data_IF_459388759157
#
_entry.id   IF_459388759157
#
_cell.length_a   1.000
_cell.length_b   1.000
_cell.length_c   1.000
_cell.angle_alpha   90.00
_cell.angle_beta   90.00
_cell.angle_gamma   90.00
#
_symmetry.space_group_name_H-M   'P 1'
#
loop_
_entity.id
_entity.type
_entity.pdbx_description
1 polymer ?
#
# COMPACT_ATOMS: atom_id res chain seq x y z
N UNK A 1 14.77 -12.81 -5.29
CA UNK A 1 13.87 -13.36 -4.12
C UNK A 1 13.48 -12.64 -3.81
N UNK A 2 11.66 -12.89 -3.13
CA UNK A 2 10.77 -11.86 -2.76
C UNK A 2 10.57 -12.73 -1.56
N UNK A 3 10.24 -12.26 0.10
CA UNK A 3 9.51 -13.00 0.95
C UNK A 3 8.11 -13.05 0.97
N UNK A 4 8.07 -14.60 1.04
CA UNK A 4 7.00 -15.40 0.78
C UNK A 4 6.29 -15.50 1.97
N UNK A 5 4.87 -14.89 1.97
CA UNK A 5 4.06 -14.98 3.18
C UNK A 5 2.88 -15.60 3.20
N UNK A 6 2.17 -16.23 4.16
CA UNK A 6 1.07 -17.29 4.28
C UNK A 6 0.09 -17.08 5.28
N UNK A 7 -1.05 -17.90 4.80
CA UNK A 7 -1.95 -17.55 6.15
C UNK A 7 -2.46 -18.67 6.53
N UNK A 8 -1.67 -19.70 7.79
CA UNK A 8 -1.79 -20.58 7.91
C UNK A 8 -3.29 -21.51 8.64
N UNK A 9 -4.32 -20.24 8.83
CA UNK A 9 -5.13 -20.96 9.33
C UNK A 9 -6.26 -21.33 7.85
N UNK A 10 -6.45 -20.94 6.63
CA UNK A 10 -6.96 -21.24 5.97
C UNK A 10 -6.38 -22.84 4.98
N UNK A 11 -5.53 -23.17 5.70
CA UNK A 11 -4.88 -24.11 5.20
C UNK A 11 -5.75 -25.44 6.32
N UNK A 12 -5.10 -24.86 7.83
CA UNK A 12 -6.00 -25.72 9.01
C UNK A 12 -7.62 -25.66 8.59
N UNK A 13 -8.14 -24.55 8.24
CA UNK A 13 -9.72 -25.07 7.48
C UNK A 13 -9.27 -25.82 6.70
N UNK A 14 -9.05 -25.98 5.77
CA UNK A 14 -8.78 -27.35 4.45
C UNK A 14 -8.84 -28.55 4.89
N UNK A 15 -7.82 -28.77 6.26
CA UNK A 15 -7.81 -30.51 6.56
C UNK A 15 -8.97 -30.48 7.45
N UNK A 16 -10.14 -29.69 8.09
CA UNK A 16 -11.35 -29.93 8.58
C UNK A 16 -12.58 -29.65 7.49
N UNK A 17 -12.48 -30.08 6.51
CA UNK A 17 -13.12 -29.54 5.53
C UNK A 17 -13.82 -28.67 5.57
N UNK A 18 -13.51 -27.60 5.95
CA UNK A 18 -13.99 -25.86 6.20
C UNK A 18 -15.09 -26.16 7.56
N UNK A 19 -14.78 -26.93 8.27
CA UNK A 19 -15.93 -27.10 9.49
C UNK A 19 -15.30 -26.35 10.38
N UNK A 20 -15.52 -24.82 10.52
CA UNK A 20 -15.08 -24.08 11.74
C UNK A 20 -14.83 -24.66 13.26
N UNK A 21 -15.79 -25.35 13.43
CA UNK A 21 -15.82 -26.22 14.64
C UNK A 21 -14.96 -27.33 15.21
N UNK A 22 -14.55 -27.82 14.08
CA UNK A 22 -13.45 -28.69 14.34
C UNK A 22 -11.96 -28.51 14.09
N UNK A 23 -11.85 -27.08 14.03
CA UNK A 23 -10.74 -26.32 13.96
C UNK A 23 -9.69 -26.39 16.08
N UNK A 24 -8.97 -27.01 15.81
CA UNK A 24 -8.46 -27.10 17.35
C UNK A 24 -7.13 -26.63 17.10
N UNK A 25 -6.08 -26.14 18.55
CA UNK A 25 -4.48 -25.77 18.29
C UNK A 25 -3.70 -26.76 17.61
N UNK A 26 -3.82 -28.01 17.73
CA UNK A 26 -3.18 -29.02 17.72
C UNK A 26 -3.52 -29.15 15.80
N UNK A 27 -4.38 -28.80 15.45
CA UNK A 27 -4.32 -29.02 13.53
C UNK A 27 -3.75 -27.34 13.63
N UNK A 28 -3.85 -26.58 13.84
CA UNK A 28 -3.12 -25.16 13.37
C UNK A 28 -1.30 -25.41 13.88
N UNK A 29 -1.26 -25.92 14.85
CA UNK A 29 0.62 -25.66 15.36
C UNK A 29 1.22 -26.94 14.46
N UNK A 30 0.37 -27.73 13.89
CA UNK A 30 0.91 -28.61 12.83
C UNK A 30 1.26 -28.18 11.53
N UNK A 31 -0.06 -27.55 11.12
CA UNK A 31 -0.07 -27.14 9.97
C UNK A 31 1.00 -25.45 10.09
N UNK A 32 1.12 -24.93 11.04
CA UNK A 32 2.45 -24.00 10.84
C UNK A 32 3.35 -24.46 11.05
N UNK A 33 4.08 -25.29 11.68
CA UNK A 33 5.34 -25.77 11.51
C UNK A 33 5.40 -26.61 10.11
N UNK A 34 4.34 -27.36 9.63
CA UNK A 34 4.57 -27.79 8.57
C UNK A 34 5.19 -26.99 7.03
N UNK A 35 4.23 -25.33 7.54
CA UNK A 35 4.66 -24.52 6.50
C UNK A 35 6.32 -23.60 7.02
N UNK A 36 6.47 -23.67 8.11
CA UNK A 36 7.69 -22.89 8.40
C UNK A 36 8.82 -24.49 7.63
N UNK A 37 8.61 -25.59 7.69
CA UNK A 37 9.40 -26.58 6.47
C UNK A 37 9.43 -26.78 5.88
N UNK A 38 8.79 -25.69 5.28
CA UNK A 38 8.40 -25.32 3.56
C UNK A 38 9.45 -24.47 3.03
N UNK A 39 9.23 -23.86 3.88
CA UNK A 39 10.62 -22.06 3.65
C UNK A 39 9.50 -21.47 3.69
N UNK A 40 8.07 -20.63 4.49
CA UNK A 40 7.36 -19.31 4.75
C UNK A 40 8.68 -18.37 5.31
N UNK A 41 8.51 -17.48 5.08
CA UNK A 41 9.30 -16.46 5.58
C UNK A 41 8.53 -15.47 6.79
N UNK A 42 7.15 -15.40 6.71
CA UNK A 42 6.17 -14.85 7.74
C UNK A 42 4.95 -15.42 7.60
N UNK A 43 4.43 -15.39 8.48
CA UNK A 43 2.96 -15.90 8.61
C UNK A 43 1.83 -14.60 8.89
N UNK A 44 0.73 -14.05 8.67
CA UNK A 44 -0.50 -13.81 8.96
C UNK A 44 -1.24 -14.37 10.04
N UNK A 45 -1.15 -13.67 10.84
CA UNK A 45 -1.65 -14.76 12.47
C UNK A 45 -2.74 -13.70 13.01
N UNK A 46 -4.10 -13.98 12.82
CA UNK A 46 -5.54 -13.59 13.64
C UNK A 46 -5.02 -13.85 14.81
N UNK A 47 -4.46 -13.45 15.87
CA UNK A 47 -4.69 -13.48 16.98
C UNK A 47 -5.13 -12.20 17.66
N UNK A 48 -4.76 -11.27 17.49
CA UNK A 48 -5.72 -9.82 18.19
C UNK A 48 -6.88 -9.78 18.23
N UNK A 49 -8.07 -10.96 17.60
CA UNK A 49 -9.22 -10.83 17.50
C UNK A 49 -9.45 -11.62 19.02
N UNK A 50 -10.10 -10.37 20.26
CA UNK A 50 -10.55 -11.26 21.26
C UNK A 50 -12.03 -11.52 21.53
N UNK A 51 -13.03 -12.52 22.16
CA UNK A 51 -13.81 -12.58 22.06
C UNK A 51 -14.90 -11.52 22.41
N UNK A 52 -14.24 -10.65 23.57
CA UNK A 52 -14.97 -9.47 24.55
C UNK A 52 -14.67 -8.44 23.31
N UNK A 53 -13.89 -8.31 21.82
CA UNK A 53 -14.76 -7.56 20.87
C UNK A 53 -16.05 -8.06 20.19
N UNK A 54 -15.89 -9.04 20.14
CA UNK A 54 -16.98 -9.89 18.79
C UNK A 54 -18.44 -8.69 18.89
N UNK A 55 -18.85 -8.39 20.07
CA UNK A 55 -20.45 -7.84 20.57
C UNK A 55 -20.17 -6.48 19.61
N UNK A 56 -19.25 -6.11 20.07
CA UNK A 56 -18.96 -4.22 19.55
C UNK A 56 -19.17 -4.66 18.00
N UNK A 57 -18.96 -5.39 17.08
CA UNK A 57 -19.45 -5.66 15.44
C UNK A 57 -20.73 -5.65 14.98
N UNK A 58 -21.49 -6.09 16.16
CA UNK A 58 -23.21 -6.40 15.74
C UNK A 58 -23.99 -4.95 15.49
N UNK A 59 -23.05 -3.80 15.39
CA UNK A 59 -23.95 -2.74 14.81
C UNK A 59 -23.14 -2.45 13.93
N UNK A 60 -22.41 -2.51 13.33
CA UNK A 60 -21.51 -2.08 12.32
C UNK A 60 -22.61 -2.83 10.84
N UNK A 61 -22.14 -1.47 10.00
CA UNK A 61 -23.00 -1.66 8.93
C UNK A 61 -22.72 -3.13 7.98
N UNK A 62 -21.12 -3.66 7.99
CA UNK A 62 -20.36 -4.50 7.02
C UNK A 62 -19.98 -5.77 8.49
N UNK A 63 -20.09 -5.51 9.68
CA UNK A 63 -20.03 -6.58 10.87
C UNK A 63 -18.44 -6.87 10.58
N UNK A 64 -17.96 -7.88 10.05
CA UNK A 64 -16.58 -8.67 10.30
C UNK A 64 -16.05 -9.01 8.52
N UNK A 65 -15.76 -8.19 8.12
CA UNK A 65 -15.24 -8.48 6.74
C UNK A 65 -13.59 -9.37 6.30
N UNK A 66 -12.93 -8.90 7.25
CA UNK A 66 -11.75 -10.50 7.76
C UNK A 66 -11.81 -11.27 7.43
N UNK A 67 -11.98 -12.36 6.80
CA UNK A 67 -12.41 -13.82 6.35
C UNK A 67 -11.71 -14.71 7.86
N UNK A 68 -10.59 -14.55 8.03
CA UNK A 68 -9.93 -15.03 9.03
C UNK A 68 -10.35 -14.74 10.17
N UNK A 69 -10.99 -13.18 10.59
CA UNK A 69 -11.38 -12.96 11.63
C UNK A 69 -12.97 -13.37 11.62
N UNK A 70 -13.86 -13.50 10.69
CA UNK A 70 -14.61 -14.22 10.74
C UNK A 70 -14.80 -15.37 10.97
N UNK A 71 -13.79 -16.25 10.85
CA UNK A 71 -13.51 -17.66 11.30
C UNK A 71 -13.58 -17.96 12.60
N UNK A 72 -12.38 -17.27 13.05
CA UNK A 72 -11.70 -17.22 14.54
C UNK A 72 -13.05 -16.42 15.57
N UNK A 73 -13.81 -15.05 15.12
CA UNK A 73 -15.15 -15.04 15.90
C UNK A 73 -16.33 -16.12 15.71
N UNK A 74 -16.28 -16.73 14.85
CA UNK A 74 -17.26 -18.04 14.76
C UNK A 74 -17.11 -19.06 15.85
N UNK A 75 -15.64 -19.46 15.22
CA UNK A 75 -14.66 -20.23 16.34
C UNK A 75 -15.65 -19.78 17.78
N UNK A 76 -14.74 -18.67 18.65
CA UNK A 76 -15.09 -18.34 19.61
C UNK A 76 -16.66 -18.10 20.06
N UNK A 77 -17.34 -18.19 19.34
CA UNK A 77 -18.70 -18.16 19.79
C UNK A 77 -19.67 -19.49 20.10
N UNK A 78 -19.27 -20.74 18.70
CA UNK A 78 -19.29 -21.57 19.04
C UNK A 78 -19.03 -22.73 20.15
N UNK A 79 -17.24 -22.36 20.62
CA UNK A 79 -17.10 -23.13 21.63
C UNK A 79 -17.17 -22.29 23.19
N UNK A 80 -17.91 -21.11 23.22
CA UNK A 80 -17.83 -20.25 24.11
C UNK A 80 -16.20 -20.31 25.13
N UNK A 81 -15.10 -19.91 24.03
CA UNK A 81 -13.77 -20.05 24.52
C UNK A 81 -12.95 -18.78 23.55
N UNK A 82 -12.10 -18.17 24.31
CA UNK A 82 -11.25 -17.14 23.88
C UNK A 82 -10.51 -18.01 22.41
N UNK A 83 -10.60 -17.10 21.57
CA UNK A 83 -9.34 -17.01 20.33
C UNK A 83 -7.84 -17.83 20.63
N UNK A 84 -8.22 -19.39 20.51
CA UNK A 84 -7.18 -20.05 20.32
C UNK A 84 -5.60 -19.47 20.15
N UNK A 85 -5.87 -18.96 18.80
CA UNK A 85 -4.33 -18.16 18.32
C UNK A 85 -3.97 -17.04 19.23
N UNK A 86 -4.69 -16.27 19.89
CA UNK A 86 -4.17 -15.24 20.83
C UNK A 86 -4.05 -16.12 22.43
N UNK A 87 -4.76 -17.29 22.81
CA UNK A 87 -4.05 -17.75 23.89
C UNK A 87 -2.74 -18.97 24.19
N UNK A 88 -3.01 -19.25 22.83
CA UNK A 88 -1.23 -20.04 22.43
C UNK A 88 -0.46 -19.06 21.52
N UNK A 89 -0.27 -17.63 21.60
CA UNK A 89 0.23 -16.60 20.66
C UNK A 89 1.94 -16.95 21.26
N UNK A 90 2.16 -17.19 22.71
CA UNK A 90 3.88 -17.70 22.97
C UNK A 90 4.31 -18.70 22.21
N UNK A 91 3.35 -19.83 22.17
CA UNK A 91 3.99 -21.20 21.98
C UNK A 91 4.08 -20.79 19.98
N UNK A 92 2.87 -20.15 19.66
CA UNK A 92 3.42 -19.52 18.35
C UNK A 92 4.46 -18.94 17.92
N UNK A 93 4.88 -18.28 18.67
CA UNK A 93 6.34 -16.96 18.65
C UNK A 93 7.56 -18.11 18.74
N UNK A 94 7.37 -19.30 19.96
CA UNK A 94 8.54 -19.79 20.01
C UNK A 94 9.03 -21.19 19.05
N UNK A 95 7.65 -21.20 18.50
CA UNK A 95 7.55 -22.13 16.68
C UNK A 95 8.47 -21.31 15.75
N UNK A 96 8.05 -20.20 15.49
CA UNK A 96 8.69 -19.19 14.65
C UNK A 96 9.79 -18.51 14.56
N UNK A 97 10.61 -18.36 16.54
CA UNK A 97 12.06 -18.62 16.58
C UNK A 97 12.68 -19.39 16.20
N UNK A 98 12.25 -20.85 16.44
CA UNK A 98 13.19 -21.90 16.02
C UNK A 98 13.21 -21.65 14.54
N UNK A 99 12.29 -21.34 13.62
CA UNK A 99 12.80 -21.37 12.53
C UNK A 99 12.99 -20.29 11.63
N UNK A 100 13.50 -18.66 12.47
CA UNK A 100 13.62 -17.61 12.19
C UNK A 100 12.50 -16.92 11.22
N UNK A 101 11.51 -17.18 11.32
CA UNK A 101 10.03 -16.90 10.58
C UNK A 101 9.47 -15.98 11.26
N UNK A 102 9.10 -14.63 10.19
CA UNK A 102 8.50 -13.03 10.70
C UNK A 102 7.00 -13.44 11.09
N UNK A 103 6.48 -12.47 12.17
CA UNK A 103 4.71 -12.78 11.61
C UNK A 103 3.98 -11.28 11.65
N UNK A 104 3.13 -11.27 10.82
CA UNK A 104 2.09 -10.35 10.52
C UNK A 104 0.76 -10.69 11.30
N UNK A 105 0.91 -9.40 12.37
CA UNK A 105 -0.42 -10.00 13.12
C UNK A 105 -1.46 -9.27 12.60
N UNK A 106 -2.72 -9.66 12.37
CA UNK A 106 -3.91 -9.14 11.75
C UNK A 106 -4.97 -8.35 12.46
N UNK A 107 -5.22 -7.54 11.82
CA UNK A 107 -6.72 -6.64 12.23
C UNK A 107 -7.70 -7.26 11.80
N UNK A 108 -8.64 -8.28 12.61
CA UNK A 108 -9.55 -9.38 12.35
C UNK A 108 -10.88 -8.84 12.21
N UNK A 109 -10.55 -7.24 13.20
CA UNK A 109 -11.83 -6.61 13.60
C UNK A 109 -11.91 -5.08 12.72
N UNK A 110 -10.74 -4.67 11.32
CA UNK A 110 -11.10 -4.00 10.68
C UNK A 110 -12.11 -3.55 9.74
N UNK A 111 -12.17 -2.32 9.83
CA UNK A 111 -13.50 -2.00 9.19
C UNK A 111 -13.43 -2.22 7.67
N UNK A 112 -14.52 -2.50 7.18
CA UNK A 112 -15.25 -2.93 5.88
C UNK A 112 -16.26 -1.91 5.06
N UNK A 113 -16.40 -0.69 6.17
CA UNK A 113 -17.26 0.32 5.74
C UNK A 113 -16.45 1.55 6.10
N UNK A 114 -16.61 2.88 5.47
CA UNK A 114 -16.62 4.08 6.11
C UNK A 114 -17.49 4.54 7.24
N UNK A 115 -18.15 4.30 7.59
CA UNK A 115 -19.84 4.53 8.62
C UNK A 115 -19.02 3.48 9.82
N UNK A 116 -18.02 2.32 9.42
CA UNK A 116 -17.38 1.62 10.41
C UNK A 116 -16.05 2.00 11.34
N UNK A 117 -15.53 2.87 10.62
CA UNK A 117 -13.97 3.21 10.80
C UNK A 117 -13.80 3.97 12.41
N UNK A 118 -12.63 3.68 12.84
CA UNK A 118 -12.37 4.04 14.15
C UNK A 118 -13.36 3.67 15.28
N UNK A 119 -14.00 2.41 15.13
CA UNK A 119 -14.53 2.29 16.18
C UNK A 119 -14.36 2.13 17.44
N UNK A 120 -14.76 1.00 18.63
CA UNK A 120 -14.18 0.19 19.42
C UNK A 120 -13.69 -1.22 19.05
N UNK A 121 -14.33 -1.95 18.37
CA UNK A 121 -13.70 -3.01 17.90
C UNK A 121 -12.47 -2.84 17.38
N UNK A 122 -12.46 -2.22 16.21
CA UNK A 122 -11.02 -2.09 15.78
C UNK A 122 -10.07 -1.33 16.51
N UNK A 123 -9.94 -0.37 17.34
CA UNK A 123 -9.63 -0.04 18.11
C UNK A 123 -8.77 -0.32 19.62
N UNK A 124 -9.78 -1.56 20.35
CA UNK A 124 -9.81 -2.23 21.12
C UNK A 124 -9.20 -3.51 20.72
N UNK A 125 -9.23 -4.15 19.43
CA UNK A 125 -8.01 -4.92 18.77
C UNK A 125 -6.92 -4.52 18.85
N UNK A 126 -6.68 -3.50 18.16
CA UNK A 126 -5.02 -2.56 17.98
C UNK A 126 -4.56 -2.38 18.86
N UNK A 127 -4.96 -2.25 20.43
CA UNK A 127 -4.28 -2.51 21.34
C UNK A 127 -3.74 -3.81 21.58
N UNK A 128 -4.61 -4.96 21.44
CA UNK A 128 -4.21 -6.28 21.80
C UNK A 128 -2.94 -6.46 20.82
N UNK A 129 -3.11 -6.11 19.72
CA UNK A 129 -2.01 -5.93 18.73
C UNK A 129 -0.93 -5.92 19.09
N UNK A 130 -0.67 -4.18 19.95
CA UNK A 130 0.39 -4.15 20.41
C UNK A 130 0.81 -4.86 21.64
N UNK A 131 0.18 -5.37 22.36
CA UNK A 131 0.14 -6.67 23.20
C UNK A 131 0.85 -7.98 22.93
N UNK A 132 0.67 -8.29 21.72
CA UNK A 132 1.18 -9.33 21.25
C UNK A 132 2.51 -8.71 20.54
N UNK A 133 2.56 -7.77 20.17
CA UNK A 133 4.04 -8.00 19.40
C UNK A 133 4.69 -7.36 20.08
N UNK A 134 4.89 -7.15 21.86
CA UNK A 134 5.66 -7.00 23.18
C UNK A 134 5.96 -8.74 23.09
N UNK A 135 5.13 -9.13 22.98
CA UNK A 135 5.36 -10.56 23.56
C UNK A 135 6.36 -11.68 22.39
N UNK A 136 5.37 -11.32 20.94
CA UNK A 136 7.16 -11.20 19.81
C UNK A 136 8.48 -11.04 19.80
N UNK A 137 8.43 -9.73 20.23
CA UNK A 137 9.39 -9.46 20.27
C UNK A 137 10.29 -9.78 21.14
N UNK A 138 10.20 -10.01 22.59
CA UNK A 138 10.36 -10.81 23.75
C UNK A 138 11.00 -12.50 23.46
N UNK A 139 10.39 -12.99 22.24
CA UNK A 139 10.68 -14.14 21.60
C UNK A 139 11.52 -13.92 20.71
N UNK A 140 12.23 -12.74 20.41
CA UNK A 140 12.76 -12.73 19.04
C UNK A 140 12.50 -12.77 17.83
N UNK A 141 10.91 -12.69 17.61
CA UNK A 141 10.50 -12.97 16.62
C UNK A 141 10.18 -11.49 15.65
N UNK A 142 10.32 -11.28 14.41
CA UNK A 142 10.26 -10.08 13.80
C UNK A 142 8.71 -9.79 13.65
N UNK A 143 8.00 -8.59 13.65
CA UNK A 143 6.60 -8.29 13.62
C UNK A 143 6.21 -7.31 12.58
N UNK A 144 4.93 -7.61 12.27
CA UNK A 144 4.27 -6.47 11.36
C UNK A 144 3.15 -6.57 11.94
N UNK A 145 2.50 -5.32 12.03
CA UNK A 145 1.07 -4.96 12.40
C UNK A 145 0.23 -4.74 10.95
N UNK A 146 -0.68 -5.22 11.30
CA UNK A 146 -1.71 -4.88 9.86
C UNK A 146 -2.94 -3.93 10.44
N UNK A 147 -3.09 -3.17 9.32
CA UNK A 147 -4.35 -1.71 9.63
C UNK A 147 -5.07 -2.00 9.24
N UNK A 148 -6.32 -0.97 8.73
CA UNK A 148 -7.37 -0.89 7.90
C UNK A 148 -7.61 -0.46 6.72
N UNK A 149 -8.83 -1.52 6.47
CA UNK A 149 -8.96 -1.13 4.47
C UNK A 149 -9.97 0.26 4.56
N UNK A 150 -10.89 0.08 5.15
CA UNK A 150 -11.91 1.36 5.48
C UNK A 150 -11.84 2.34 5.92
N UNK A 151 -11.13 3.13 6.05
CA UNK A 151 -10.82 4.70 6.74
C UNK A 151 -11.61 5.96 5.92
N UNK A 152 -12.27 7.00 6.33
CA UNK A 152 -12.30 8.49 5.33
C UNK A 152 -11.22 9.26 5.96
N UNK A 153 -10.69 9.96 5.20
CA UNK A 153 -9.61 10.83 4.84
C UNK A 153 -9.07 11.40 6.20
N UNK A 154 -10.33 12.03 7.06
CA UNK A 154 -10.27 12.94 8.26
C UNK A 154 -10.19 11.57 9.55
N UNK A 155 -10.50 10.77 8.89
CA UNK A 155 -9.86 9.78 10.39
C UNK A 155 -8.37 9.08 10.08
N UNK A 156 -7.49 9.59 8.80
CA UNK A 156 -6.66 8.41 9.13
C UNK A 156 -5.78 8.55 9.37
N UNK A 157 -4.95 10.07 9.87
CA UNK A 157 -4.43 10.68 10.92
C UNK A 157 -4.34 9.75 12.56
N UNK A 158 -5.79 9.81 12.69
CA UNK A 158 -5.82 9.45 14.23
C UNK A 158 -5.78 8.18 14.43
N UNK A 159 -5.89 6.92 13.24
CA UNK A 159 -5.33 5.87 13.28
C UNK A 159 -3.98 5.49 12.90
N UNK A 160 -2.95 6.40 12.21
CA UNK A 160 -1.92 6.12 12.62
C UNK A 160 -1.65 7.29 13.55
N UNK A 161 -1.62 7.49 14.53
CA UNK A 161 -1.50 8.53 15.32
C UNK A 161 -1.74 7.08 16.45
N UNK A 162 -2.93 6.40 16.62
CA UNK A 162 -3.10 5.18 17.54
C UNK A 162 -1.78 4.38 17.96
N UNK A 163 -2.14 3.70 16.05
CA UNK A 163 -1.09 2.59 15.72
C UNK A 163 0.05 2.79 16.55
N UNK A 164 1.06 4.28 16.20
CA UNK A 164 2.44 4.66 16.85
C UNK A 164 2.29 4.53 18.21
N UNK A 165 1.12 5.20 19.16
CA UNK A 165 0.93 4.35 20.54
C UNK A 165 0.70 3.00 21.31
N UNK A 166 -0.16 2.53 20.52
CA UNK A 166 -0.72 1.92 20.78
C UNK A 166 0.21 -0.11 20.82
N UNK A 167 1.04 0.34 19.32
CA UNK A 167 1.92 -0.83 18.96
C UNK A 167 3.19 -0.10 19.41
N UNK A 168 3.73 0.51 19.76
CA UNK A 168 5.08 1.13 19.93
C UNK A 168 6.21 1.19 18.68
N UNK A 169 5.47 1.88 18.00
CA UNK A 169 6.06 2.08 16.72
C UNK A 169 6.29 1.22 15.73
N UNK A 170 6.08 -0.48 16.12
CA UNK A 170 5.82 -1.31 15.52
C UNK A 170 5.69 -1.45 13.88
N UNK A 171 5.86 -1.99 12.82
CA UNK A 171 6.09 -1.36 11.17
C UNK A 171 4.17 -1.92 11.09
N UNK A 172 4.22 -0.82 10.22
CA UNK A 172 2.63 -0.57 10.05
C UNK A 172 2.52 -1.19 8.46
N UNK A 173 1.11 -2.18 8.40
CA UNK A 173 0.97 -2.66 7.12
C UNK A 173 -0.55 -2.45 6.95
N UNK A 174 -0.84 -1.80 6.21
CA UNK A 174 -2.28 -0.85 5.63
C UNK A 174 -2.60 -2.16 4.13
N UNK A 175 -4.24 -2.02 4.43
CA UNK A 175 -4.80 -2.24 2.79
C UNK A 175 -5.58 -0.77 2.80
N UNK A 176 -5.12 0.06 1.87
CA UNK A 176 -4.94 1.17 1.63
C UNK A 176 -4.67 2.00 2.84
N UNK A 177 -5.82 2.61 3.20
CA UNK A 177 -7.14 3.02 3.17
C UNK A 177 -7.67 3.06 1.82
N UNK A 178 -9.20 2.68 1.80
CA UNK A 178 -10.02 3.43 1.08
C UNK A 178 -10.65 4.32 0.91
N UNK A 179 -10.67 5.56 1.07
CA UNK A 179 -11.11 6.66 1.37
C UNK A 179 -12.78 6.70 0.99
N UNK A 180 -13.58 6.36 0.24
CA UNK A 180 -15.07 5.46 0.01
C UNK A 180 -15.40 4.72 -0.54
N UNK A 181 -16.44 3.91 -0.46
CA UNK A 181 -17.12 2.93 -0.12
C UNK A 181 -18.22 2.80 -1.64
N UNK A 182 -18.22 3.74 -2.74
CA UNK A 182 -18.77 3.85 -3.70
C UNK A 182 -18.44 3.68 -4.89
N UNK A 183 -17.07 3.26 -5.14
CA UNK A 183 -16.40 2.72 -6.36
C UNK A 183 -15.83 1.47 -6.65
N UNK A 184 -16.71 0.25 -6.82
CA UNK A 184 -16.32 -1.30 -7.21
C UNK A 184 -15.67 -0.44 -8.42
N UNK A 185 -14.59 -1.90 -8.96
CA UNK A 185 -14.07 -1.32 -9.88
C UNK A 185 -13.04 -0.29 -10.08
N UNK A 186 -13.16 0.61 -9.30
CA UNK A 186 -12.03 1.85 -8.83
C UNK A 186 -11.28 1.21 -7.50
N UNK A 187 -11.53 0.21 -6.75
CA UNK A 187 -11.08 0.01 -5.25
C UNK A 187 -9.37 0.30 -5.02
N UNK A 188 -8.50 0.30 -6.55
CA UNK A 188 -7.16 0.32 -6.16
C UNK A 188 -6.69 2.20 -6.44
N UNK A 189 -7.91 2.89 -6.81
CA UNK A 189 -7.58 4.22 -6.81
C UNK A 189 -7.72 4.94 -5.27
N UNK A 190 -9.28 4.51 -5.19
CA UNK A 190 -9.34 5.33 -3.71
C UNK A 190 -8.58 4.64 -2.37
N UNK A 191 -8.20 3.11 -2.43
CA UNK A 191 -6.83 2.62 -1.58
C UNK A 191 -5.61 3.20 -1.65
N UNK A 192 -5.39 3.60 -3.03
CA UNK A 192 -4.02 4.56 -3.45
C UNK A 192 -4.05 5.99 -2.82
N UNK A 193 -5.25 6.48 -2.62
CA UNK A 193 -5.41 8.18 -2.04
C UNK A 193 -5.13 7.84 -0.49
N UNK A 194 -6.05 6.71 0.20
CA UNK A 194 -5.90 6.68 1.34
C UNK A 194 -4.61 6.67 1.94
N UNK A 195 -3.40 5.21 0.94
CA UNK A 195 -2.19 4.87 1.01
C UNK A 195 -1.33 5.46 0.84
N UNK A 196 -1.22 7.00 0.12
CA UNK A 196 -0.35 7.40 0.29
C UNK A 196 -0.88 8.31 1.37
N UNK A 197 -1.72 8.96 1.75
CA UNK A 197 -1.89 9.44 3.51
C UNK A 197 -1.64 8.78 4.13
N UNK A 198 -1.64 7.68 4.66
CA UNK A 198 -1.39 7.20 5.76
C UNK A 198 0.04 6.37 5.82
N UNK A 199 0.52 6.23 4.53
CA UNK A 199 1.82 6.30 3.70
C UNK A 199 2.92 7.69 4.36
N UNK A 200 2.15 8.77 4.14
CA UNK A 200 3.12 9.97 4.52
C UNK A 200 3.09 9.91 5.90
N UNK A 201 2.14 9.64 6.70
CA UNK A 201 1.83 9.79 8.34
C UNK A 201 2.49 8.06 9.14
N UNK A 202 3.28 7.90 8.61
CA UNK A 202 4.44 7.10 8.80
C UNK A 202 4.04 5.08 8.57
N UNK A 203 3.14 5.03 7.79
CA UNK A 203 2.42 3.48 7.78
C UNK A 203 4.25 2.92 6.99
N UNK A 204 4.84 2.03 7.36
CA UNK A 204 5.94 0.71 6.51
C UNK A 204 5.64 0.62 5.63
N UNK A 205 4.48 -0.21 4.96
CA UNK A 205 4.34 -0.70 3.86
C UNK A 205 2.23 -1.02 3.49
N UNK A 206 2.30 -0.59 2.56
CA UNK A 206 0.61 -0.78 1.91
C UNK A 206 0.94 -2.10 1.21
N UNK A 207 -0.27 -2.59 1.46
CA UNK A 207 -1.02 -3.92 0.65
C UNK A 207 -1.72 -3.46 -0.91
N UNK A 208 -1.03 -3.61 -2.04
CA UNK A 208 -1.84 -3.52 -3.09
C UNK A 208 -3.24 -3.65 -3.19
N UNK A 209 -4.13 -3.29 -3.97
CA UNK A 209 -5.26 -3.27 -4.13
C UNK A 209 -5.42 -3.21 -5.55
N UNK A 210 -6.82 -4.45 -6.06
CA UNK A 210 -7.33 -4.41 -7.21
C UNK A 210 -7.91 -3.77 -7.75
N UNK A 211 -8.53 -3.34 -8.99
CA UNK A 211 -10.06 -2.77 -9.00
C UNK A 211 -10.63 -3.98 -9.06
N UNK A 212 -10.61 -5.03 -8.87
CA UNK A 212 -11.46 -6.22 -8.46
C UNK A 212 -11.98 -6.64 -6.75
N UNK A 213 -11.74 -5.62 -6.06
CA UNK A 213 -11.16 -5.90 -4.82
C UNK A 213 -12.42 -6.71 -3.98
N UNK A 214 -13.27 -5.88 -4.33
CA UNK A 214 -14.62 -6.30 -3.77
C UNK A 214 -15.76 -7.16 -5.18
N UNK A 215 -15.24 -7.53 -5.87
CA UNK A 215 -15.92 -8.16 -7.05
C UNK A 215 -15.41 -9.21 -7.76
N UNK A 216 -14.17 -9.73 -7.56
CA UNK A 216 -13.69 -10.85 -8.11
C UNK A 216 -11.94 -11.20 -7.53
N UNK A 217 -11.88 -12.50 -8.36
CA UNK A 217 -10.25 -12.76 -8.46
C UNK A 217 -9.60 -12.07 -9.16
N UNK A 218 -8.80 -11.27 -9.11
CA UNK A 218 -7.59 -10.60 -9.99
C UNK A 218 -6.77 -11.36 -11.23
N UNK A 219 -6.74 -11.13 -12.46
CA UNK A 219 -5.79 -11.80 -13.16
C UNK A 219 -4.07 -11.11 -13.18
N UNK A 220 -3.42 -11.66 -14.14
CA UNK A 220 -2.09 -10.95 -14.15
C UNK A 220 -2.25 -9.28 -13.91
N UNK A 221 -2.83 -9.09 -14.96
CA UNK A 221 -3.17 -7.64 -15.29
C UNK A 221 -3.37 -6.87 -14.42
N UNK A 222 -4.34 -7.10 -13.52
CA UNK A 222 -4.90 -6.40 -12.59
C UNK A 222 -3.91 -6.32 -11.06
N UNK A 223 -3.25 -7.42 -11.37
CA UNK A 223 -2.08 -7.37 -9.92
C UNK A 223 -1.10 -6.39 -10.08
N UNK A 224 -0.88 -6.41 -11.82
CA UNK A 224 -0.04 -5.71 -12.62
C UNK A 224 0.06 -4.02 -11.66
N UNK A 225 -1.49 -3.55 -12.19
CA UNK A 225 -2.22 -2.67 -12.16
C UNK A 225 -1.95 -1.76 -10.91
N UNK A 226 -2.60 -2.94 -9.88
CA UNK A 226 -2.59 -2.66 -8.45
C UNK A 226 -1.27 -2.77 -7.91
N UNK A 227 -0.49 -3.32 -7.90
CA UNK A 227 1.19 -2.83 -7.46
C UNK A 227 1.67 -2.15 -8.08
N UNK A 228 1.34 -1.45 -9.74
CA UNK A 228 2.20 0.21 -10.24
C UNK A 228 1.28 1.28 -9.41
N UNK A 229 0.22 1.35 -8.74
CA UNK A 229 -0.95 2.30 -7.97
C UNK A 229 -0.65 2.14 -7.01
N UNK A 230 0.05 1.53 -6.35
CA UNK A 230 0.68 1.93 -5.09
C UNK A 230 1.92 1.79 -4.68
N UNK A 231 2.73 1.48 -6.03
CA UNK A 231 4.16 2.00 -5.62
C UNK A 231 4.11 3.53 -6.25
N UNK A 232 3.18 4.46 -7.03
CA UNK A 232 3.04 5.75 -7.12
C UNK A 232 2.69 6.53 -5.89
N UNK A 233 1.10 5.25 -5.34
CA UNK A 233 1.11 5.96 -3.74
C UNK A 233 2.29 6.43 -2.45
N UNK A 234 2.89 4.79 -2.82
CA UNK A 234 4.50 5.03 -1.57
C UNK A 234 5.52 5.98 -1.91
N UNK A 235 5.99 6.13 -3.35
CA UNK A 235 6.41 7.34 -3.88
C UNK A 235 6.36 8.62 -3.57
N UNK A 236 4.30 9.03 -3.54
CA UNK A 236 3.78 10.50 -3.45
C UNK A 236 4.32 11.00 -1.58
N UNK A 237 4.01 9.58 -0.84
CA UNK A 237 4.27 9.21 0.44
C UNK A 237 5.63 10.22 0.97
N UNK A 238 6.67 9.59 -0.10
CA UNK A 238 7.96 9.77 0.23
C UNK A 238 8.63 10.82 0.10
N UNK A 239 7.89 11.30 -1.21
CA UNK A 239 8.08 12.41 -1.88
C UNK A 239 7.85 13.67 -0.70
N UNK A 240 6.29 13.33 0.11
CA UNK A 240 5.41 14.31 1.45
C UNK A 240 6.44 14.46 2.62
N UNK A 241 7.56 13.03 2.47
CA UNK A 241 8.17 12.96 4.01
C UNK A 241 9.03 13.55 3.67
N UNK A 242 9.87 13.97 2.29
CA UNK A 242 11.18 14.60 2.68
C UNK A 242 12.15 13.30 2.48
N UNK A 243 11.52 11.72 1.58
CA UNK A 243 12.80 10.87 1.76
C UNK A 243 13.79 11.45 0.84
N UNK A 244 15.11 11.39 1.40
CA UNK A 244 16.59 11.61 0.65
C UNK A 244 16.03 10.43 -0.52
N UNK A 245 16.40 11.14 -1.84
CA UNK A 245 16.81 10.58 -2.75
C UNK A 245 14.77 10.67 -3.66
N UNK A 246 14.21 10.64 -3.13
CA UNK A 246 12.64 10.21 -3.59
C UNK A 246 12.18 11.43 -4.79
N UNK A 247 13.04 12.94 -4.61
CA UNK A 247 12.56 13.77 -5.65
C UNK A 247 13.74 13.35 -7.32
N UNK A 248 14.89 12.68 -6.81
CA UNK A 248 15.90 12.98 -7.94
C UNK A 248 14.69 12.05 -9.15
N UNK A 249 14.08 11.50 -8.78
CA UNK A 249 14.02 10.78 -10.52
C UNK A 249 12.29 11.22 -11.13
N UNK A 250 11.89 12.17 -10.21
CA UNK A 250 10.79 13.28 -10.17
C UNK A 250 11.15 14.26 -11.25
N UNK A 251 12.58 14.64 -10.60
CA UNK A 251 13.28 15.72 -11.29
C UNK A 251 13.75 15.23 -12.60
N UNK A 252 14.64 14.28 -12.47
CA UNK A 252 15.02 13.39 -13.78
C UNK A 252 13.98 13.21 -14.68
N UNK A 253 12.87 12.84 -14.32
CA UNK A 253 11.61 12.73 -15.33
C UNK A 253 11.07 14.22 -15.71
N UNK A 254 10.89 15.31 -15.14
CA UNK A 254 10.68 16.49 -15.62
C UNK A 254 11.61 16.68 -16.47
N UNK A 255 12.73 16.97 -16.30
CA UNK A 255 13.85 17.43 -17.13
C UNK A 255 13.51 16.24 -18.33
N UNK A 256 13.71 15.23 -18.34
CA UNK A 256 13.18 14.35 -19.34
C UNK A 256 12.27 14.78 -20.21
N UNK A 257 10.90 14.71 -20.01
CA UNK A 257 9.43 15.48 -20.83
C UNK A 257 9.80 16.91 -21.32
N UNK A 258 10.35 17.98 -20.46
CA UNK A 258 10.94 18.82 -20.68
C UNK A 258 11.60 19.42 -21.93
N UNK A 259 12.07 18.65 -22.25
CA UNK A 259 13.74 18.54 -23.40
C UNK A 259 13.16 17.35 -24.29
N UNK A 260 11.61 16.46 -23.90
CA UNK A 260 11.51 15.81 -25.26
C UNK A 260 12.58 14.47 -25.66
N UNK A 261 13.02 13.82 -24.38
CA UNK A 261 14.00 13.02 -24.45
C UNK A 261 12.73 11.58 -24.31
N UNK A 262 12.04 11.38 -25.13
CA UNK A 262 10.77 10.02 -24.89
C UNK A 262 11.37 8.42 -24.29
N UNK A 263 12.39 8.66 -24.68
CA UNK A 263 13.11 7.11 -23.93
C UNK A 263 13.49 7.20 -22.66
N UNK A 264 14.26 8.34 -22.32
CA UNK A 264 14.17 8.96 -20.94
C UNK A 264 13.03 8.69 -20.09
N UNK A 265 12.20 9.31 -20.40
CA UNK A 265 11.19 9.56 -20.14
C UNK A 265 10.28 8.06 -19.53
N UNK A 266 10.15 6.60 -20.75
CA UNK A 266 10.09 5.86 -20.46
C UNK A 266 11.15 4.89 -19.44
N UNK A 267 12.14 4.96 -19.53
CA UNK A 267 12.81 4.38 -18.37
C UNK A 267 12.43 4.78 -17.38
N UNK A 268 12.17 6.02 -17.25
CA UNK A 268 12.34 6.44 -15.61
C UNK A 268 10.39 6.44 -15.30
N UNK A 269 9.66 5.58 -16.20
CA UNK A 269 8.30 5.58 -15.48
C UNK A 269 8.46 4.41 -14.94
N UNK A 270 7.35 4.14 -14.13
CA UNK A 270 6.92 3.18 -12.98
C UNK A 270 6.80 1.62 -14.06
N UNK A 271 5.97 2.44 -14.79
CA UNK A 271 5.42 1.04 -15.98
C UNK A 271 5.45 1.50 -17.35
N UNK A 272 7.42 1.55 -17.76
CA UNK A 272 7.82 1.94 -19.19
C UNK A 272 6.72 1.52 -19.88
N UNK A 273 6.48 -0.03 -20.09
CA UNK A 273 5.90 -0.67 -20.99
C UNK A 273 3.81 0.42 -21.50
N UNK A 274 3.27 0.55 -20.33
CA UNK A 274 2.12 1.37 -20.38
C UNK A 274 2.29 2.84 -21.00
N UNK A 275 3.45 3.47 -20.80
CA UNK A 275 3.73 4.69 -21.11
C UNK A 275 4.19 4.93 -22.56
N UNK A 276 5.03 3.83 -22.84
CA UNK A 276 5.86 3.11 -24.45
C UNK A 276 4.22 3.47 -25.59
N UNK A 277 2.96 2.32 -24.66
CA UNK A 277 2.05 1.97 -25.26
C UNK A 277 1.27 3.14 -26.13
N UNK A 278 1.00 3.77 -24.70
CA UNK A 278 0.00 5.13 -24.63
C UNK A 278 1.00 6.55 -25.67
N UNK A 279 1.81 6.10 -25.74
CA UNK A 279 2.29 7.43 -26.42
C UNK A 279 2.23 7.33 -27.84
N UNK A 280 2.79 5.71 -28.68
CA UNK A 280 2.65 5.16 -30.02
C UNK A 280 1.43 5.29 -30.00
N UNK A 281 0.78 4.73 -29.24
CA UNK A 281 -1.05 4.69 -29.84
C UNK A 281 -2.05 5.72 -30.98
N UNK A 282 -0.93 6.76 -31.26
CA UNK A 282 -1.87 7.91 -31.29
C UNK A 282 -0.59 8.48 -32.82
N UNK A 283 0.65 7.85 -32.38
CA UNK A 283 1.54 8.63 -33.61
C UNK A 283 1.96 7.37 -34.89
N UNK A 284 1.38 7.10 -35.76
CA UNK A 284 0.72 6.48 -36.80
C UNK A 284 2.46 6.12 -37.38
N UNK A 285 3.32 7.22 -37.15
CA UNK A 285 4.37 7.08 -37.94
C UNK A 285 5.89 7.38 -37.39
N UNK A 286 6.76 6.51 -37.56
CA UNK A 286 8.33 6.45 -36.33
C UNK A 286 9.06 7.42 -36.14
N UNK A 287 9.10 8.26 -37.74
CA UNK A 287 9.36 9.65 -37.76
C UNK A 287 9.19 10.62 -36.42
N UNK A 288 7.50 10.33 -36.09
CA UNK A 288 6.39 11.50 -35.23
C UNK A 288 6.99 10.90 -33.64
N UNK A 289 7.20 9.46 -33.37
CA UNK A 289 7.87 8.89 -32.43
C UNK A 289 8.80 9.77 -31.60
N UNK A 290 9.69 10.60 -32.08
CA UNK A 290 11.05 11.22 -31.67
C UNK A 290 10.98 12.51 -31.94
N UNK A 291 9.49 13.35 -31.86
CA UNK A 291 9.17 14.89 -32.15
C UNK A 291 9.17 15.70 -30.83
N UNK A 292 9.17 16.72 -31.04
CA UNK A 292 9.03 17.76 -29.59
C UNK A 292 7.55 18.17 -29.49
N UNK A 293 6.93 16.88 -29.99
CA UNK A 293 4.94 17.26 -29.69
C UNK A 293 4.68 15.84 -29.16
N UNK A 294 3.64 15.62 -28.60
CA UNK A 294 2.96 14.44 -28.48
C UNK A 294 1.36 14.32 -28.92
N UNK A 295 0.95 13.72 -29.45
CA UNK A 295 0.01 13.40 -30.01
C UNK A 295 -1.59 14.56 -28.92
N UNK A 296 -1.31 14.57 -27.78
CA UNK A 296 -2.05 15.41 -26.45
C UNK A 296 -2.36 16.95 -27.54
N UNK A 297 -1.45 18.10 -27.58
CA UNK A 297 -1.06 19.01 -27.83
C UNK A 297 -1.08 19.48 -29.22
N UNK A 298 -0.14 18.09 -30.07
CA UNK A 298 -0.46 18.15 -31.45
C UNK A 298 1.62 19.30 -31.84
N UNK A 299 1.74 19.44 -33.04
CA UNK A 299 2.89 20.30 -32.91
C UNK A 299 2.41 21.74 -32.71
N UNK A 300 1.76 22.24 -32.94
CA UNK A 300 1.02 23.85 -32.85
C UNK A 300 0.83 24.18 -31.61
N UNK A 301 0.26 23.33 -30.79
CA UNK A 301 -0.18 23.91 -29.29
C UNK A 301 0.64 23.13 -28.02
N UNK A 302 1.71 22.42 -28.14
CA UNK A 302 2.73 22.17 -27.19
C UNK A 302 3.06 23.57 -26.62
N UNK A 303 2.83 23.81 -25.11
CA UNK A 303 3.75 24.68 -23.89
C UNK A 303 5.22 24.31 -24.08
N UNK A 304 5.17 23.29 -23.91
CA UNK A 304 6.85 22.89 -23.99
C UNK A 304 7.50 23.48 -25.13
N UNK A 305 7.32 23.52 -25.91
CA UNK A 305 7.86 23.66 -27.11
C UNK A 305 7.85 24.98 -27.56
N UNK A 306 6.42 26.25 -26.81
CA UNK A 306 6.77 27.62 -26.63
C UNK A 306 7.42 27.59 -25.47
N UNK A 307 7.60 27.26 -24.73
CA UNK A 307 8.57 27.57 -23.70
C UNK A 307 10.18 27.22 -23.48
N UNK A 308 10.26 26.32 -24.87
CA UNK A 308 11.68 26.35 -24.87
C UNK A 308 12.00 27.72 -25.85
N UNK A 309 11.36 27.76 -27.06
CA UNK A 309 11.07 29.19 -27.71
C UNK A 309 11.27 30.95 -27.11
N UNK A 310 10.41 30.77 -25.90
CA UNK A 310 10.33 32.23 -25.02
C UNK A 310 11.88 31.86 -24.43
N UNK A 311 12.35 30.83 -23.55
CA UNK A 311 13.88 30.32 -23.24
C UNK A 311 14.93 30.66 -24.02
N UNK A 312 14.98 30.81 -25.34
CA UNK A 312 15.86 31.30 -26.40
C UNK A 312 15.71 32.59 -26.46
N UNK A 313 14.56 33.24 -26.62
CA UNK A 313 14.29 34.71 -27.00
C UNK A 313 14.83 35.21 -25.60
N UNK A 314 14.77 34.80 -24.33
CA UNK A 314 15.15 35.85 -23.29
C UNK A 314 16.65 35.61 -22.81
N UNK A 315 17.74 34.16 -23.68
CA UNK A 315 18.77 33.92 -23.29
C UNK A 315 19.36 34.90 -24.84
N UNK A 316 18.97 35.39 -25.56
CA UNK A 316 19.32 36.40 -26.43
C UNK A 316 19.21 37.95 -26.11
N UNK A 317 18.19 38.11 -25.10
CA UNK A 317 17.79 39.57 -24.79
C UNK A 317 19.03 39.73 -23.61
N UNK A 318 18.76 38.99 -22.91
CA UNK A 318 20.29 38.79 -22.06
C UNK A 318 21.72 39.27 -22.09
N UNK A 319 21.95 38.17 -24.10
CA UNK A 319 23.62 37.99 -24.25
C UNK A 319 23.58 39.69 -24.79
N UNK A 320 22.42 40.17 -25.93
CA UNK A 320 22.14 41.16 -25.86
C UNK A 320 22.35 42.88 -24.89
N UNK A 321 21.73 42.45 -23.98
CA UNK A 321 21.57 43.41 -23.02
C UNK A 321 23.22 43.79 -22.20
N UNK A 322 23.87 42.23 -22.06
CA UNK A 322 25.61 42.48 -21.86
C UNK A 322 25.98 42.82 -22.59
N UNK A 323 26.33 42.72 -23.70
CA UNK A 323 26.77 43.30 -25.07
C UNK A 323 26.47 44.84 -24.98
N UNK A 324 25.48 45.23 -24.94
CA UNK A 324 25.21 46.87 -24.70
C UNK A 324 25.64 47.67 -23.59
N UNK A 325 25.74 46.76 -22.47
CA UNK A 325 26.87 47.47 -21.57
C UNK A 325 28.29 47.30 -21.57
N UNK A 326 28.44 45.98 -22.21
CA UNK A 326 30.05 46.24 -22.45
C UNK A 326 29.96 47.14 -23.62
N UNK A 327 29.62 47.37 -24.72
CA UNK A 327 29.54 48.47 -25.33
C UNK A 327 29.70 50.27 -25.15
N UNK A 328 29.21 50.28 -23.77
CA UNK A 328 29.19 51.71 -23.06
C UNK A 328 27.79 52.44 -22.54
N UNK A 329 26.54 51.33 -23.41
CA UNK A 329 25.49 51.55 -22.70
C UNK A 329 24.86 52.31 -24.06
N UNK A 330 25.39 53.20 -24.91
CA UNK A 330 24.46 54.46 -25.50
C UNK A 330 23.90 53.96 -26.96
N UNK A 331 22.48 54.57 -26.56
CA UNK A 331 21.44 54.41 -28.09
C UNK A 331 22.04 55.15 -29.15
N UNK A 332 23.11 54.68 -29.90
CA UNK A 332 23.13 56.15 -30.77
C UNK A 332 21.72 55.75 -32.18
N UNK A 333 21.00 56.92 -31.79
CA UNK A 333 19.42 57.51 -32.71
C UNK A 333 20.34 57.42 -34.31
#
# INVERSE_FOLDING_TARGET
PVPIGTVPLYQALEKVNGRVEDLSWEIYRDTLIEQCEQGVDYFTIHAGLLWKHVPLTAKRVTGIVSRGGAIMAKWCLLHHQENFLNTHFEDICDILASYDVGVSIVDGLRPGSQADANDSAQFGELLELGRLAKLAWNKHVQVIIEGPGHVPMQLIRENMDKQLEYCYEAPFYTLGPLVTDIAPGYDHITSAIGGAMIGWYGTAMLCYVTEKEHLGLPDKEDVKRGVVTFKLAAHAADLAKGHPGAQYRDNAMSKARFEFRWKDQFHLALDPETALKYHDKTLPDEGNKTTHFCSMCGEHFCSMKSSHELRDIAKKLEEKSKEFKEKGGEIYV
#
